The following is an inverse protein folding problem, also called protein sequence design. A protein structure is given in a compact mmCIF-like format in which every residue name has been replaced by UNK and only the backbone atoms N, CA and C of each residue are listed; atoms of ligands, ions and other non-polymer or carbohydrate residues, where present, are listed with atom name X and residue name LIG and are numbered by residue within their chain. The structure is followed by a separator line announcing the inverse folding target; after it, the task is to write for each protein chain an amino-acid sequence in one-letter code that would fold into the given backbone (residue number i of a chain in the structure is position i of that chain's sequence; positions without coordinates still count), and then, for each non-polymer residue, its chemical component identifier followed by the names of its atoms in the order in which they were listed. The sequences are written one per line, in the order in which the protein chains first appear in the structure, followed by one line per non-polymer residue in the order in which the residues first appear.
data_IF_254828169930
#
_entry.id   IF_254828169930
#
_cell.length_a   1.000
_cell.length_b   1.000
_cell.length_c   1.000
_cell.angle_alpha   90.00
_cell.angle_beta   90.00
_cell.angle_gamma   90.00
#
_symmetry.space_group_name_H-M   'P 1'
#
loop_
_entity.id
_entity.type
_entity.pdbx_description
1 polymer ?
#
# COMPACT_ATOMS: atom_id res chain seq x y z
N UNK A 1 23.70 -7.36 -2.12
CA UNK A 1 22.05 -6.76 -2.07
C UNK A 1 21.32 -7.77 -1.53
N UNK A 2 20.44 -6.90 -0.81
CA UNK A 2 19.20 -7.59 0.12
C UNK A 2 18.08 -7.85 -0.35
N UNK A 3 17.23 -8.87 -0.14
CA UNK A 3 15.81 -9.02 -0.74
C UNK A 3 14.96 -8.29 -0.84
N UNK A 4 14.83 -7.56 0.16
CA UNK A 4 14.54 -5.86 0.60
C UNK A 4 14.72 -5.07 -0.34
N UNK A 5 15.66 -4.86 -0.99
CA UNK A 5 15.83 -4.04 -2.36
C UNK A 5 15.63 -4.22 -3.57
N UNK A 6 15.81 -5.70 -3.80
CA UNK A 6 15.01 -6.33 -5.17
C UNK A 6 13.59 -6.21 -4.80
N UNK A 7 13.00 -6.55 -3.64
CA UNK A 7 11.12 -6.24 -3.88
C UNK A 7 10.89 -4.58 -4.10
N UNK A 8 11.87 -3.72 -3.37
CA UNK A 8 11.91 -2.29 -3.57
C UNK A 8 11.96 -1.90 -5.46
N UNK A 9 12.75 -1.87 -5.76
CA UNK A 9 12.70 -2.82 -7.15
C UNK A 9 12.18 -3.05 -8.12
N UNK A 10 11.18 -3.81 -7.67
CA UNK A 10 10.20 -4.48 -8.55
C UNK A 10 8.90 -3.12 -8.09
N UNK A 11 8.29 -2.90 -7.24
CA UNK A 11 7.54 -1.96 -6.51
C UNK A 11 7.62 -0.49 -7.24
N UNK A 12 9.08 -0.15 -7.53
CA UNK A 12 9.40 1.04 -8.40
C UNK A 12 9.19 1.17 -9.99
N UNK A 13 9.69 -0.15 -10.01
CA UNK A 13 9.27 -0.88 -11.74
C UNK A 13 7.97 -0.50 -12.04
N UNK A 14 6.95 -1.07 -10.83
CA UNK A 14 5.54 -1.01 -11.39
C UNK A 14 5.20 -0.08 -11.25
N UNK A 15 5.30 1.21 -10.20
CA UNK A 15 4.53 2.56 -10.28
C UNK A 15 5.30 3.46 -10.93
N UNK A 16 6.42 2.97 -12.22
CA UNK A 16 6.95 3.57 -12.94
C UNK A 16 6.05 3.51 -14.53
N UNK A 17 5.80 1.89 -14.72
CA UNK A 17 4.80 1.38 -15.62
C UNK A 17 3.55 1.91 -15.70
N UNK A 18 2.71 1.97 -13.99
CA UNK A 18 1.64 2.28 -14.13
C UNK A 18 1.22 3.67 -14.03
N UNK A 19 2.64 4.54 -14.35
CA UNK A 19 2.44 6.19 -14.25
C UNK A 19 1.65 6.36 -12.63
N UNK A 20 2.03 5.90 -11.59
CA UNK A 20 1.50 6.29 -10.17
C UNK A 20 2.29 7.60 -9.05
N UNK A 21 1.51 7.60 -8.89
CA UNK A 21 1.78 8.85 -8.10
C UNK A 21 2.26 8.92 -6.31
N UNK A 22 3.22 7.60 -6.58
CA UNK A 22 4.13 7.22 -5.11
C UNK A 22 5.05 7.66 -4.92
N UNK A 23 5.19 8.05 -3.46
CA UNK A 23 6.38 9.06 -2.19
C UNK A 23 6.97 7.43 -2.13
N UNK A 24 8.92 7.62 -2.92
CA UNK A 24 9.10 5.91 -2.79
C UNK A 24 9.80 6.28 -0.71
N UNK A 25 9.90 7.34 -0.20
CA UNK A 25 10.11 7.02 1.13
C UNK A 25 8.89 6.09 2.05
N UNK A 26 7.68 6.75 1.87
CA UNK A 26 6.31 5.93 2.18
C UNK A 26 6.59 4.29 2.12
N UNK A 27 6.58 3.98 0.75
CA UNK A 27 6.47 2.54 -0.30
C UNK A 27 7.56 1.84 0.92
N UNK A 28 8.76 2.27 0.94
CA UNK A 28 10.08 1.97 1.67
C UNK A 28 9.48 1.44 3.06
N UNK A 29 8.63 2.03 3.70
CA UNK A 29 8.21 2.21 5.25
C UNK A 29 7.47 0.95 5.59
N UNK A 30 6.07 1.44 4.32
CA UNK A 30 5.11 0.64 4.22
C UNK A 30 5.42 -1.29 3.50
N UNK A 31 6.41 -0.65 3.23
CA UNK A 31 6.98 -2.38 2.34
C UNK A 31 7.85 -3.25 3.83
N UNK A 32 8.77 -2.07 4.81
CA UNK A 32 9.15 -2.29 5.78
C UNK A 32 8.16 -3.24 7.08
N UNK A 33 6.91 -2.34 7.32
CA UNK A 33 5.84 -2.66 7.78
C UNK A 33 5.26 -4.17 7.95
N UNK A 34 5.13 -4.07 6.71
CA UNK A 34 4.73 -5.68 6.00
C UNK A 34 5.45 -6.63 6.50
N UNK A 35 6.76 -6.53 6.88
CA UNK A 35 7.88 -7.38 7.54
C UNK A 35 7.67 -8.96 6.41
N UNK A 36 8.01 -9.78 6.89
CA UNK A 36 8.28 -11.47 5.64
C UNK A 36 7.44 -10.97 4.66
N UNK A 37 6.29 -11.11 5.23
CA UNK A 37 4.98 -11.23 4.00
C UNK A 37 5.28 -10.66 2.99
N UNK A 38 6.16 -9.54 2.02
CA UNK A 38 6.22 -9.35 0.81
C UNK A 38 7.59 -10.17 -0.04
N UNK A 39 7.98 -11.30 0.96
CA UNK A 39 8.45 -12.49 -0.20
C UNK A 39 7.66 -13.36 0.18
N UNK A 40 6.41 -13.47 0.69
CA UNK A 40 5.44 -14.98 0.60
C UNK A 40 4.73 -14.09 -0.88
N UNK A 41 4.67 -15.26 -2.04
CA UNK A 41 3.87 -14.93 -3.52
C UNK A 41 2.78 -14.23 -3.25
N UNK A 42 2.20 -15.43 -2.13
CA UNK A 42 0.59 -15.14 -1.79
C UNK A 42 0.32 -13.68 -1.26
N UNK A 43 1.16 -13.55 -0.32
CA UNK A 43 1.12 -12.51 1.16
C UNK A 43 1.29 -10.86 0.00
N UNK A 44 2.45 -11.48 -0.93
CA UNK A 44 2.68 -9.96 -1.03
C UNK A 44 1.95 -9.40 -2.54
N UNK A 45 0.75 -10.38 -2.95
CA UNK A 45 -0.15 -9.47 -3.49
C UNK A 45 -1.51 -9.64 -2.96
N UNK A 46 -2.54 -8.58 -3.85
CA UNK A 46 -3.65 -8.40 -3.35
C UNK A 46 -4.58 -8.91 -4.54
N UNK A 47 -5.50 -9.76 -3.78
CA UNK A 47 -6.46 -10.49 -4.88
C UNK A 47 -7.43 -9.43 -4.74
N UNK A 48 -7.92 -8.65 -5.94
CA UNK A 48 -8.64 -7.92 -6.27
C UNK A 48 -9.83 -8.51 -6.41
N UNK A 49 -10.02 -9.30 -7.11
CA UNK A 49 -11.36 -9.64 -7.17
C UNK A 49 -12.14 -11.23 -6.19
N UNK A 50 -11.17 -11.36 -4.53
CA UNK A 50 -11.46 -11.83 -3.62
C UNK A 50 -12.05 -10.82 -2.93
N UNK A 51 -13.52 -10.96 -2.71
CA UNK A 51 -14.03 -9.84 -1.52
C UNK A 51 -13.89 -10.24 -0.06
N UNK A 52 -13.12 -11.61 0.64
CA UNK A 52 -12.75 -11.91 2.02
C UNK A 52 -11.35 -11.19 1.72
N UNK A 53 -10.35 -11.05 0.76
CA UNK A 53 -9.06 -10.46 0.86
C UNK A 53 -9.22 -8.38 0.83
N UNK A 54 -10.56 -7.81 -0.08
CA UNK A 54 -10.73 -6.60 0.28
C UNK A 54 -10.84 -6.38 1.24
N UNK A 55 -12.04 -7.01 2.14
CA UNK A 55 -12.58 -6.85 3.46
C UNK A 55 -11.56 -6.57 4.15
N UNK A 56 -10.09 -7.87 4.54
CA UNK A 56 -9.36 -7.71 5.36
C UNK A 56 -8.53 -6.36 5.09
N UNK A 57 -8.25 -6.08 3.64
CA UNK A 57 -7.51 -4.77 3.66
C UNK A 57 -8.31 -3.23 4.57
N UNK A 58 -9.89 -3.24 4.21
CA UNK A 58 -10.86 -2.72 4.79
C UNK A 58 -10.43 -2.52 6.31
N UNK A 59 -10.94 -3.87 6.83
CA UNK A 59 -10.93 -3.47 8.51
C UNK A 59 -9.57 -3.80 9.18
N UNK A 60 -8.20 -4.30 8.38
CA UNK A 60 -7.53 -4.45 9.01
C UNK A 60 -6.47 -3.34 8.52
N UNK A 61 -6.40 -2.96 7.27
CA UNK A 61 -5.30 -2.14 7.04
C UNK A 61 -6.29 -0.45 7.29
N UNK A 62 -7.11 -0.17 7.11
CA UNK A 62 -8.13 0.74 6.63
C UNK A 62 -8.13 1.45 8.39
N UNK A 63 -8.93 0.97 8.66
CA UNK A 63 -9.35 0.99 10.00
C UNK A 63 -8.51 0.82 10.98
N UNK A 64 -7.53 -0.35 11.08
CA UNK A 64 -6.98 -1.41 12.35
C UNK A 64 -5.71 -0.04 12.05
N UNK A 65 -5.28 -0.22 10.74
CA UNK A 65 -3.57 0.29 11.03
C UNK A 65 -3.53 1.84 10.53
N UNK A 66 -4.83 2.85 9.80
CA UNK A 66 -4.72 3.86 9.94
C UNK A 66 -5.50 4.56 10.68
N UNK A 67 -6.22 3.49 11.11
CA UNK A 67 -7.10 4.39 12.18
C UNK A 67 -8.40 5.20 11.59
N UNK A 68 -9.26 4.62 10.92
CA UNK A 68 -9.96 5.42 9.89
C UNK A 68 -11.20 4.94 10.60
N UNK A 69 -12.35 5.65 10.30
CA UNK A 69 -13.72 5.48 11.19
C UNK A 69 -14.03 4.34 9.87
N UNK A 70 -15.02 3.54 10.57
CA UNK A 70 -16.03 2.55 9.14
C UNK A 70 -16.65 3.34 8.64
N UNK A 71 -16.52 3.66 6.92
CA UNK A 71 -17.50 4.22 6.43
C UNK A 71 -16.99 3.68 4.87
N UNK A 72 -18.61 4.47 3.90
CA UNK A 72 -18.19 3.82 2.11
C UNK A 72 -17.19 4.08 1.57
N UNK A 73 -16.78 5.79 2.19
CA UNK A 73 -15.37 6.23 1.56
C UNK A 73 -14.05 5.38 1.96
N UNK A 74 -13.99 4.11 2.66
CA UNK A 74 -12.78 3.21 2.25
C UNK A 74 -13.21 1.96 1.21
N UNK A 75 -14.12 1.88 1.09
CA UNK A 75 -14.90 1.04 -0.39
C UNK A 75 -13.97 1.40 -1.67
N UNK A 76 -14.72 2.88 -1.38
CA UNK A 76 -14.66 4.00 -2.87
C UNK A 76 -12.96 3.91 -3.19
N UNK A 77 -12.04 4.10 -1.70
CA UNK A 77 -10.72 4.35 -1.99
C UNK A 77 -10.11 3.33 -2.85
N UNK A 78 -10.58 2.27 -2.01
CA UNK A 78 -10.25 0.36 -2.46
C UNK A 78 -10.47 0.69 -3.97
N UNK A 79 -11.88 0.62 -4.24
CA UNK A 79 -12.32 0.11 -5.67
C UNK A 79 -11.17 1.63 -6.78
N UNK A 80 -10.86 2.71 -6.11
CA UNK A 80 -10.25 3.68 -7.19
C UNK A 80 -8.51 3.38 -6.96
N UNK A 81 -7.95 2.80 -5.96
CA UNK A 81 -6.92 2.32 -5.99
C UNK A 81 -6.84 0.87 -7.33
N UNK A 82 -7.77 0.09 -7.38
CA UNK A 82 -7.65 -0.55 -7.51
C UNK A 82 -8.07 -0.30 -9.24
N UNK A 83 -8.80 0.46 -9.32
CA UNK A 83 -8.55 1.18 -11.02
C UNK A 83 -7.31 1.66 -11.14
N UNK A 84 -6.61 2.15 -10.96
CA UNK A 84 -5.48 3.21 -11.01
C UNK A 84 -4.16 1.78 -10.89
N UNK A 85 -4.17 0.66 -10.01
CA UNK A 85 -3.66 -0.77 -10.55
C UNK A 85 -3.93 -1.17 -12.03
N UNK A 86 -5.22 -1.09 -12.65
CA UNK A 86 -5.51 -1.83 -13.56
C UNK A 86 -6.18 -3.79 -13.00
N UNK A 87 -7.79 -3.40 -13.15
CA UNK A 87 -8.64 -4.45 -12.63
C UNK A 87 -8.20 -5.45 -12.93
N UNK A 88 -7.46 -6.05 -14.04
CA UNK A 88 -7.08 -6.84 -15.05
C UNK A 88 -5.19 -7.23 -14.87
N UNK A 89 -4.66 -6.55 -13.71
CA UNK A 89 -3.27 -6.76 -13.57
C UNK A 89 -3.19 -7.39 -12.40
N UNK A 90 -2.27 -8.87 -12.41
CA UNK A 90 -2.59 -9.80 -11.89
C UNK A 90 -0.94 -9.34 -10.04
N UNK A 91 -0.38 -8.47 -11.00
CA UNK A 91 0.44 -8.21 -9.89
C UNK A 91 0.33 -6.66 -9.05
N UNK A 92 -0.82 -7.29 -8.49
CA UNK A 92 -1.03 -5.83 -7.41
C UNK A 92 -0.14 -5.82 -6.30
N UNK A 93 0.80 -5.47 -5.82
CA UNK A 93 1.66 -6.12 -4.72
C UNK A 93 1.27 -4.98 -3.93
N UNK A 94 1.21 -6.22 -2.67
CA UNK A 94 0.50 -5.47 -1.38
C UNK A 94 1.41 -4.26 -0.47
N UNK A 95 2.79 -3.47 -0.86
CA UNK A 95 3.13 -2.66 -0.43
C UNK A 95 2.61 -1.34 -1.61
N UNK A 96 2.57 -1.50 -2.70
CA UNK A 96 2.04 -0.55 -3.75
C UNK A 96 0.52 -0.24 -3.31
N UNK A 97 -0.37 -1.27 -3.19
CA UNK A 97 -1.38 -0.70 -2.91
C UNK A 97 -1.94 -0.15 -1.47
N UNK A 98 -1.35 -0.73 -0.51
CA UNK A 98 -1.31 -0.01 0.46
C UNK A 98 -0.71 1.22 0.66
N UNK A 99 0.26 1.85 -0.37
CA UNK A 99 0.98 3.05 -0.38
C UNK A 99 -0.18 3.84 -0.31
N UNK A 100 -0.49 3.76 -2.11
CA UNK A 100 -1.54 4.57 -3.03
C UNK A 100 -2.86 5.05 -1.86
N UNK A 101 -3.27 3.66 -0.58
CA UNK A 101 -4.62 3.92 0.07
C UNK A 101 -3.80 4.77 1.19
N UNK A 102 -2.68 4.84 1.86
CA UNK A 102 -2.46 5.33 2.75
C UNK A 102 -2.36 7.05 2.09
N UNK A 103 -1.90 7.44 1.00
CA UNK A 103 -1.69 8.20 0.43
C UNK A 103 -3.43 9.19 0.22
N UNK A 104 -3.93 8.65 -0.15
CA UNK A 104 -5.55 8.51 -0.71
C UNK A 104 -5.89 9.21 0.95
N UNK A 105 -5.73 8.64 1.77
CA UNK A 105 -6.05 9.33 3.30
C UNK A 105 -5.57 10.51 3.75
N UNK A 106 -3.98 10.69 3.37
CA UNK A 106 -3.08 11.53 4.10
C UNK A 106 -2.75 10.88 5.14
N UNK A 107 -2.48 9.81 5.64
CA UNK A 107 -2.37 8.99 6.50
C UNK A 107 -0.70 8.81 6.42
N UNK A 108 0.41 9.88 5.78
CA UNK A 108 1.00 9.08 5.46
C UNK A 108 2.27 8.89 6.98
N UNK A 109 1.74 9.61 7.64
CA UNK A 109 2.68 10.09 9.10
C UNK A 109 2.62 8.45 10.26
N UNK A 110 1.63 7.81 9.72
CA UNK A 110 1.61 6.28 10.77
C UNK A 110 2.68 5.46 9.87
N UNK A 111 3.07 5.76 8.76
CA UNK A 111 4.61 4.95 8.64
C UNK A 111 5.28 5.90 8.53
N UNK A 112 5.98 7.49 8.75
CA UNK A 112 6.54 8.10 8.54
C UNK A 112 6.91 9.02 10.13
N UNK A 113 5.79 8.68 10.44
CA UNK A 113 6.16 9.42 11.99
C UNK A 113 6.08 10.44 12.18
N UNK A 114 5.72 11.03 13.34
CA UNK A 114 5.74 12.67 13.77
C UNK A 114 7.47 13.08 14.02
N UNK A 115 8.29 12.00 14.08
CA UNK A 115 9.55 12.64 13.83
C UNK A 115 10.09 13.38 12.89
N UNK A 116 9.66 12.43 11.63
CA UNK A 116 9.59 13.14 10.24
C UNK A 116 9.33 14.59 10.56
N UNK A 117 8.11 14.80 10.48
CA UNK A 117 7.54 16.41 10.70
C UNK A 117 8.42 17.06 11.24
N UNK A 118 8.71 16.72 12.07
CA UNK A 118 9.49 17.92 13.22
C UNK A 118 10.71 18.08 12.37
N UNK A 119 11.32 16.90 12.01
CA UNK A 119 12.68 17.42 11.16
C UNK A 119 12.65 18.81 10.05
N UNK A 120 11.21 18.73 9.75
CA UNK A 120 11.32 19.89 8.36
C UNK A 120 11.16 21.13 9.34
N UNK A 121 11.29 20.69 10.32
CA UNK A 121 10.98 22.44 11.07
C UNK A 121 12.49 22.76 11.14
#
# INVERSE_FOLDING_TARGET
MSQFDEKMGLYLEAVEELDLDVHPELLAAVAKSLGPSIYNDDASLVSSSDPEELDRVRENFLIGKLGLADSPDLDDAIDDVIDQLGSGNSRKYRAVFYTLLTQHFRKEDVFLGAAVLEEEE
#
